data_IF_727614737927
#
_entry.id   IF_727614737927
#
_cell.length_a   1.000
_cell.length_b   1.000
_cell.length_c   1.000
_cell.angle_alpha   90.00
_cell.angle_beta   90.00
_cell.angle_gamma   90.00
#
_symmetry.space_group_name_H-M   'P 1'
#
loop_
_entity.id
_entity.type
_entity.pdbx_description
1 polymer ?
#
# COMPACT_ATOMS: atom_id res chain seq x y z
N UNK A 1 -14.78 29.17 -6.84
CA UNK A 1 -13.51 28.95 -6.13
C UNK A 1 -13.28 27.13 -6.15
N UNK A 2 -12.47 26.72 -6.65
CA UNK A 2 -12.35 25.19 -6.80
C UNK A 2 -12.03 24.97 -5.07
N UNK A 3 -13.44 23.77 -5.14
CA UNK A 3 -13.20 23.23 -3.96
C UNK A 3 -11.86 22.15 -3.22
N UNK A 4 -11.21 22.02 -3.60
CA UNK A 4 -10.44 21.28 -3.53
C UNK A 4 -9.36 21.62 -1.89
N UNK A 5 -9.03 20.30 -1.20
CA UNK A 5 -8.93 19.72 0.36
C UNK A 5 -7.13 20.59 -0.07
N UNK A 6 -6.54 20.86 1.27
CA UNK A 6 -5.51 20.92 1.29
C UNK A 6 -4.68 19.33 1.16
N UNK A 7 -5.46 18.34 1.84
CA UNK A 7 -4.72 16.90 1.08
C UNK A 7 -4.97 16.63 -0.01
N UNK A 8 -5.83 16.88 -0.70
CA UNK A 8 -5.83 16.91 -2.39
C UNK A 8 -5.02 17.57 -3.41
N UNK A 9 -4.80 18.91 -2.88
CA UNK A 9 -3.67 19.71 -3.14
C UNK A 9 -2.25 19.30 -3.23
N UNK A 10 -1.88 18.63 -2.24
CA UNK A 10 -0.31 18.06 -1.92
C UNK A 10 -0.57 16.80 -2.47
N UNK A 11 -1.51 15.91 -2.30
CA UNK A 11 -1.76 14.77 -3.39
C UNK A 11 -1.57 15.16 -4.80
N UNK A 12 -2.25 16.21 -5.59
CA UNK A 12 -2.29 16.20 -6.43
C UNK A 12 -1.07 16.91 -7.11
N UNK A 13 -0.16 17.56 -6.46
CA UNK A 13 1.10 18.01 -6.17
C UNK A 13 1.99 17.23 -6.61
N UNK A 14 2.42 16.46 -5.46
CA UNK A 14 2.73 14.72 -5.93
C UNK A 14 3.33 13.98 -6.85
N UNK A 15 1.45 13.82 -7.11
CA UNK A 15 0.83 12.67 -8.54
C UNK A 15 1.55 13.47 -9.86
N UNK A 16 1.54 14.94 -9.86
CA UNK A 16 2.13 15.19 -11.19
C UNK A 16 3.49 15.54 -10.66
N UNK A 17 4.13 15.67 -10.17
CA UNK A 17 5.74 15.98 -9.81
C UNK A 17 6.26 14.38 -10.10
N UNK A 18 5.49 13.30 -9.95
CA UNK A 18 5.70 12.34 -10.10
C UNK A 18 5.97 11.67 -11.75
N UNK A 19 4.70 12.29 -12.08
CA UNK A 19 4.20 12.13 -13.82
C UNK A 19 5.39 12.83 -14.39
N UNK A 20 5.52 14.22 -13.74
CA UNK A 20 7.35 14.72 -14.52
C UNK A 20 8.59 13.83 -14.36
N UNK A 21 8.90 13.77 -13.54
CA UNK A 21 9.83 13.20 -13.48
C UNK A 21 9.76 11.35 -13.74
N UNK A 22 8.80 10.95 -14.42
CA UNK A 22 8.43 9.72 -15.19
C UNK A 22 8.93 10.34 -16.69
N UNK A 23 8.09 11.12 -17.53
CA UNK A 23 7.60 11.61 -18.61
C UNK A 23 9.43 12.29 -19.00
N UNK A 24 10.31 12.77 -17.98
CA UNK A 24 11.51 12.84 -18.10
C UNK A 24 12.26 11.73 -18.10
N UNK A 25 12.23 10.83 -17.68
CA UNK A 25 13.07 9.57 -17.40
C UNK A 25 14.07 9.46 -16.73
N UNK A 26 13.85 10.84 -15.35
CA UNK A 26 14.31 10.25 -14.08
C UNK A 26 13.64 9.30 -13.37
N UNK A 27 14.33 9.01 -12.25
CA UNK A 27 14.27 8.36 -10.96
C UNK A 27 13.29 8.99 -9.95
N UNK A 28 12.25 8.41 -10.07
CA UNK A 28 10.98 9.17 -8.73
C UNK A 28 11.50 8.59 -7.47
N UNK A 29 12.41 9.81 -6.49
CA UNK A 29 12.74 9.73 -5.41
C UNK A 29 11.90 10.87 -5.19
N UNK A 30 11.96 10.38 -3.20
CA UNK A 30 11.27 11.52 -2.41
C UNK A 30 12.79 13.25 -2.88
N UNK A 31 13.80 13.29 -2.98
CA UNK A 31 14.79 14.26 -2.99
C UNK A 31 14.00 15.17 -4.66
N UNK A 32 13.97 14.36 -5.64
CA UNK A 32 13.87 14.32 -6.96
C UNK A 32 12.11 15.14 -6.80
N UNK A 33 10.94 14.30 -6.07
CA UNK A 33 9.75 15.00 -6.16
C UNK A 33 10.14 16.43 -5.37
N UNK A 34 10.25 16.44 -4.44
CA UNK A 34 11.13 17.63 -3.53
C UNK A 34 11.75 18.95 -4.22
N UNK A 35 12.69 18.47 -5.04
CA UNK A 35 12.96 19.28 -5.94
C UNK A 35 12.27 20.00 -7.10
N UNK A 36 10.78 19.75 -7.35
CA UNK A 36 9.80 19.84 -8.60
C UNK A 36 8.91 20.73 -8.21
N UNK A 37 8.71 20.33 -6.35
CA UNK A 37 7.59 21.15 -5.95
C UNK A 37 8.84 22.54 -5.19
N UNK A 38 9.40 22.51 -4.73
CA UNK A 38 10.41 23.75 -4.62
C UNK A 38 10.55 24.37 -5.64
N UNK A 39 10.72 23.69 -7.01
CA UNK A 39 10.61 24.67 -8.57
C UNK A 39 9.21 24.99 -8.64
N UNK A 40 8.44 24.83 -8.60
CA UNK A 40 6.87 25.29 -8.64
C UNK A 40 5.93 26.17 -7.41
N UNK A 41 6.96 26.07 -6.76
CA UNK A 41 6.70 26.50 -5.73
C UNK A 41 5.02 26.58 -4.64
N UNK A 42 5.36 25.11 -4.70
CA UNK A 42 4.53 24.14 -3.65
C UNK A 42 5.08 23.90 -2.34
N UNK A 43 3.96 23.59 -1.52
CA UNK A 43 4.60 23.32 -0.60
C UNK A 43 3.49 22.24 0.55
N UNK A 44 3.85 20.84 0.23
CA UNK A 44 3.16 19.78 0.27
C UNK A 44 3.70 19.57 1.85
N UNK A 45 3.06 17.88 2.60
CA UNK A 45 3.43 17.67 3.70
C UNK A 45 4.49 16.64 3.55
N UNK A 46 5.64 16.15 4.07
CA UNK A 46 6.89 15.76 4.23
C UNK A 46 6.44 14.16 3.55
N UNK A 47 5.28 13.49 4.61
CA UNK A 47 4.98 12.24 3.73
C UNK A 47 4.70 11.86 2.79
N UNK A 48 4.23 12.92 1.36
CA UNK A 48 3.68 12.40 0.44
C UNK A 48 4.71 12.05 -0.50
N UNK A 49 6.13 12.90 -0.55
CA UNK A 49 7.10 12.58 -1.70
C UNK A 49 7.17 11.15 -0.89
N UNK A 50 7.64 10.72 -0.17
CA UNK A 50 8.25 9.73 0.26
C UNK A 50 6.98 8.27 0.39
N UNK A 51 5.97 8.77 -0.11
CA UNK A 51 4.89 7.60 0.03
C UNK A 51 4.49 7.56 -1.70
N UNK A 52 4.66 8.64 -2.12
CA UNK A 52 4.68 8.40 -3.59
C UNK A 52 5.78 7.75 -4.34
N UNK A 53 7.14 8.16 -3.98
CA UNK A 53 8.60 7.17 -4.43
C UNK A 53 8.15 5.74 -4.25
N UNK A 54 7.48 5.71 -2.66
CA UNK A 54 7.31 3.74 -2.69
C UNK A 54 6.67 3.59 -3.13
N UNK A 55 5.55 3.79 -3.37
CA UNK A 55 3.89 3.25 -4.25
C UNK A 55 4.85 3.26 -6.04
N UNK A 56 5.26 4.15 -6.12
CA UNK A 56 5.77 4.21 -7.70
C UNK A 56 7.37 3.31 -7.94
N UNK A 57 8.00 3.00 -6.83
CA UNK A 57 8.98 2.18 -6.66
C UNK A 57 9.33 1.00 -8.08
N UNK A 58 8.12 0.02 -8.17
CA UNK A 58 8.07 -0.69 -8.96
C UNK A 58 7.98 -0.43 -10.47
N UNK A 59 9.02 -1.35 -11.00
CA UNK A 59 8.67 -0.53 -12.79
C UNK A 59 7.20 -0.69 -13.35
N UNK A 60 7.14 0.29 -14.19
CA UNK A 60 6.08 -0.70 -14.92
C UNK A 60 4.71 0.20 -14.07
N UNK A 61 4.54 0.37 -13.10
CA UNK A 61 3.91 0.80 -11.92
C UNK A 61 3.06 2.23 -12.48
N UNK A 62 3.19 3.06 -12.67
CA UNK A 62 2.79 4.26 -13.04
C UNK A 62 2.28 4.15 -14.31
N UNK A 63 2.78 3.03 -15.06
CA UNK A 63 2.15 3.29 -16.62
C UNK A 63 0.95 2.56 -16.47
N UNK A 64 1.05 1.36 -15.63
CA UNK A 64 -0.72 0.62 -14.57
C UNK A 64 -1.50 1.37 -14.59
N UNK A 65 -0.82 2.16 -13.90
CA UNK A 65 -1.92 3.28 -13.18
C UNK A 65 -2.59 4.35 -13.82
N UNK A 66 -1.50 4.77 -15.03
CA UNK A 66 -1.98 5.44 -15.66
C UNK A 66 -3.54 5.15 -16.68
N UNK A 67 -2.71 3.72 -17.39
CA UNK A 67 -3.63 2.86 -18.53
C UNK A 67 -5.01 2.39 -17.49
N UNK A 68 -4.97 2.26 -16.39
CA UNK A 68 -6.43 1.80 -15.21
C UNK A 68 -6.95 3.18 -14.83
N UNK A 69 -6.72 3.99 -15.15
CA UNK A 69 -7.18 5.23 -14.20
C UNK A 69 -7.14 5.50 -12.94
N UNK A 70 -6.42 4.46 -12.39
CA UNK A 70 -6.01 4.39 -11.12
C UNK A 70 -7.02 4.10 -10.29
N UNK A 71 -6.79 3.82 -9.04
CA UNK A 71 -7.70 3.75 -7.95
C UNK A 71 -8.16 5.06 -7.74
N UNK A 72 -9.44 5.37 -8.04
CA UNK A 72 -9.67 6.66 -8.09
C UNK A 72 -9.75 6.90 -6.53
N UNK A 73 -9.09 8.44 -6.55
CA UNK A 73 -8.62 8.98 -5.81
C UNK A 73 -9.64 9.74 -4.81
N UNK A 74 -9.81 9.41 -3.88
CA UNK A 74 -11.31 9.03 -3.08
C UNK A 74 -10.88 8.49 -1.56
N UNK A 75 -10.56 9.58 -0.92
CA UNK A 75 -10.07 9.77 0.64
C UNK A 75 -9.36 8.78 0.97
N UNK A 76 -8.53 9.65 1.89
CA UNK A 76 -7.57 9.10 2.58
C UNK A 76 -8.06 7.82 3.06
N UNK A 77 -7.67 7.05 2.73
CA UNK A 77 -8.13 5.21 3.62
C UNK A 77 -6.75 6.14 4.88
N UNK A 78 -7.21 6.02 6.09
CA UNK A 78 -6.68 5.76 7.13
C UNK A 78 -5.79 4.46 7.47
N UNK A 79 -4.60 4.20 8.33
CA UNK A 79 -3.73 3.32 8.50
C UNK A 79 -4.07 2.20 8.38
N UNK A 80 -2.54 0.76 8.12
CA UNK A 80 -3.59 -0.44 7.59
C UNK A 80 -4.50 -1.06 8.81
N UNK A 81 -5.57 -1.02 8.43
CA UNK A 81 -6.79 -1.81 8.84
C UNK A 81 -7.75 -2.88 7.42
N UNK A 82 -7.58 -3.88 7.47
CA UNK A 82 -8.16 -4.69 6.28
C UNK A 82 -7.79 -4.14 4.59
N UNK A 83 -6.98 -5.63 4.29
CA UNK A 83 -7.59 -5.63 2.83
C UNK A 83 -8.65 -5.74 2.35
N UNK A 84 -8.58 -4.82 1.51
CA UNK A 84 -9.97 -4.52 0.48
C UNK A 84 -9.13 -5.16 -0.83
N UNK A 85 -9.50 -6.33 -0.91
CA UNK A 85 -9.75 -7.23 -2.30
C UNK A 85 -10.31 -6.41 -3.89
N UNK A 86 -9.24 -6.31 -5.05
CA UNK A 86 -9.36 -6.09 -6.25
C UNK A 86 -10.59 -7.33 -6.86
N UNK A 87 -11.92 -7.09 -6.96
CA UNK A 87 -13.09 -8.05 -7.40
C UNK A 87 -12.79 -7.58 -9.14
N UNK A 88 -12.11 -9.00 -9.19
CA UNK A 88 -12.07 -9.36 -10.65
C UNK A 88 -11.76 -10.32 -11.09
N UNK A 89 -12.39 -11.39 -11.07
CA UNK A 89 -12.34 -12.74 -11.88
C UNK A 89 -11.81 -14.19 -11.38
N UNK A 90 -11.64 -14.71 -10.43
CA UNK A 90 -11.30 -15.83 -10.94
C UNK A 90 -12.20 -17.04 -9.78
N UNK A 91 -13.43 -17.03 -10.15
CA UNK A 91 -14.54 -18.44 -8.86
C UNK A 91 -13.67 -19.55 -9.87
N UNK A 92 -13.09 -20.33 -8.98
CA UNK A 92 -12.37 -21.67 -9.11
C UNK A 92 -11.12 -22.35 -8.77
N UNK A 93 -10.85 -21.81 -7.11
CA UNK A 93 -9.63 -22.32 -6.65
C UNK A 93 -9.43 -22.22 -5.02
N UNK A 94 -10.85 -22.08 -4.52
CA UNK A 94 -10.49 -22.06 -2.66
C UNK A 94 -10.81 -23.08 -1.66
N UNK A 95 -12.05 -24.13 -2.40
CA UNK A 95 -12.55 -25.75 -2.23
C UNK A 95 -11.25 -26.59 -1.96
N UNK A 96 -9.83 -26.15 -1.81
CA UNK A 96 -8.99 -27.52 -1.43
C UNK A 96 -8.03 -27.61 -0.41
N UNK A 97 -7.62 -26.53 0.81
CA UNK A 97 -6.73 -26.36 1.46
C UNK A 97 -7.04 -25.60 2.90
N UNK A 98 -8.56 -25.83 3.48
CA UNK A 98 -8.96 -25.45 4.55
C UNK A 98 -9.18 -26.65 5.43
N UNK A 99 -8.79 -28.09 5.03
CA UNK A 99 -9.15 -29.12 5.56
C UNK A 99 -7.90 -29.98 6.32
N UNK A 100 -7.00 -29.19 6.20
CA UNK A 100 -4.87 -29.65 7.08
C UNK A 100 -5.39 -29.06 8.15
N UNK A 101 -5.70 -28.16 8.32
CA UNK A 101 -5.74 -27.06 9.62
C UNK A 101 -6.05 -27.91 10.78
N UNK A 102 -7.25 -28.23 10.80
CA UNK A 102 -8.02 -28.82 11.76
C UNK A 102 -8.14 -29.85 12.61
N UNK A 103 -7.17 -30.91 11.86
CA UNK A 103 -7.36 -32.13 12.04
C UNK A 103 -5.87 -32.30 13.24
N UNK A 104 -4.91 -31.53 13.28
CA UNK A 104 -3.59 -31.84 13.85
C UNK A 104 -3.71 -31.00 15.67
N UNK A 105 -4.84 -30.27 15.41
CA UNK A 105 -5.05 -29.70 16.88
C UNK A 105 -6.12 -30.36 18.04
N UNK A 106 -6.71 -31.55 18.02
CA UNK A 106 -7.41 -31.95 18.76
C UNK A 106 -7.01 -33.82 18.87
N UNK A 107 -5.74 -33.97 19.00
CA UNK A 107 -5.10 -35.48 19.37
C UNK A 107 -3.71 -35.26 20.19
N UNK A 108 -3.42 -34.41 20.81
CA UNK A 108 -2.24 -34.10 21.75
C UNK A 108 -2.56 -33.47 23.15
N UNK A 109 -3.56 -33.05 23.49
CA UNK A 109 -3.89 -32.64 24.22
C UNK A 109 -4.20 -33.13 25.59
N UNK A 110 -3.34 -33.61 26.15
CA UNK A 110 -3.50 -35.12 27.71
C UNK A 110 -2.99 -35.96 27.37
N UNK A 111 -1.85 -36.48 28.59
CA UNK A 111 -1.50 -36.97 29.53
C UNK A 111 0.03 -36.96 29.95
N UNK A 112 0.81 -36.22 29.10
CA UNK A 112 2.09 -36.44 29.86
C UNK A 112 3.43 -34.95 30.09
N UNK A 113 2.98 -34.20 29.94
CA UNK A 113 4.17 -33.71 30.89
C UNK A 113 3.56 -32.58 32.15
N UNK A 114 2.66 -33.64 32.99
CA UNK A 114 2.43 -33.25 33.97
C UNK A 114 4.04 -33.32 35.08
N UNK A 115 4.51 -32.23 34.98
CA UNK A 115 6.10 -32.84 35.59
C UNK A 115 7.06 -31.32 35.52
N UNK A 116 5.62 -30.08 36.32
CA UNK A 116 6.76 -29.49 37.00
C UNK A 116 7.50 -29.22 38.27
N UNK A 117 8.47 -28.97 37.40
CA UNK A 117 9.10 -28.36 39.62
C UNK A 117 8.08 -28.46 40.21
N UNK A 118 8.19 -28.49 41.08
CA UNK A 118 7.68 -27.76 42.28
C UNK A 118 7.90 -29.08 43.68
N UNK A 119 8.63 -29.00 44.87
CA UNK A 119 8.58 -29.66 46.07
C UNK A 119 9.14 -31.40 46.31
N UNK A 120 9.85 -31.54 45.90
CA UNK A 120 10.83 -32.06 47.25
C UNK A 120 12.64 -32.09 46.81
#
# INVERSE_FOLDING_TARGET
>A
MSTITKEQHDELCVAYASMILFDGEHEITPEAINHILHASGNEVEPYWPTLFSSLLSKEGKIVELISTGGAAAGGAAAAPGAAAGAAGAEAEKVEEKAKEEEEEADLGGGMDMFGGDEDY
#
